data_IF_177495960513
#
_entry.id   IF_177495960513
#
_cell.length_a   1.000
_cell.length_b   1.000
_cell.length_c   1.000
_cell.angle_alpha   90.00
_cell.angle_beta   90.00
_cell.angle_gamma   90.00
#
_symmetry.space_group_name_H-M   'P 1'
#
loop_
_entity.id
_entity.type
_entity.pdbx_description
1 polymer ?
#
# COMPACT_ATOMS: atom_id res chain seq x y z
N UNK A 1 -1.16 1.52 13.36
CA UNK A 1 -0.73 0.28 14.12
C UNK A 1 -0.06 -0.33 13.66
N UNK A 2 0.71 -1.52 14.56
CA UNK A 2 1.85 -2.01 13.97
C UNK A 2 1.61 -3.30 14.67
N UNK A 3 1.26 -4.64 14.29
CA UNK A 3 0.91 -5.81 14.90
C UNK A 3 1.98 -7.03 14.08
N UNK A 4 2.62 -8.08 14.98
CA UNK A 4 3.02 -8.83 14.55
C UNK A 4 2.55 -10.22 14.97
N UNK A 5 1.50 -10.44 13.91
CA UNK A 5 0.71 -11.92 13.75
C UNK A 5 1.69 -13.13 13.66
N UNK A 6 2.93 -13.14 13.56
CA UNK A 6 3.96 -14.39 13.49
C UNK A 6 5.19 -13.78 13.94
N UNK A 7 5.88 -14.02 15.31
CA UNK A 7 7.19 -13.64 14.77
C UNK A 7 7.98 -15.10 15.44
N UNK A 8 8.55 -15.84 14.88
CA UNK A 8 9.66 -16.85 15.14
C UNK A 8 10.86 -16.36 13.83
N UNK A 9 11.86 -17.81 14.56
CA UNK A 9 12.70 -17.66 13.52
C UNK A 9 13.27 -18.11 12.49
N UNK A 10 11.92 -18.50 12.21
CA UNK A 10 11.57 -19.13 10.37
C UNK A 10 10.55 -17.96 9.68
N UNK A 11 10.05 -17.43 10.26
CA UNK A 11 8.80 -16.49 9.57
C UNK A 11 8.43 -15.25 10.65
N UNK A 12 8.78 -13.63 10.25
CA UNK A 12 7.85 -12.69 10.37
C UNK A 12 6.75 -12.41 9.72
N UNK A 13 6.09 -11.72 10.08
CA UNK A 13 4.74 -11.13 9.88
C UNK A 13 4.41 -9.84 10.82
N UNK A 14 4.56 -8.59 9.59
CA UNK A 14 4.37 -7.29 10.36
C UNK A 14 2.94 -6.66 9.33
N UNK A 15 2.65 -6.70 10.63
CA UNK A 15 0.89 -5.71 9.85
C UNK A 15 0.95 -4.24 10.10
N UNK A 16 0.75 -3.30 8.67
CA UNK A 16 0.65 -2.17 9.65
C UNK A 16 -0.86 -1.87 9.15
N UNK A 17 -1.83 -1.00 10.12
CA UNK A 17 -3.11 -1.12 9.79
C UNK A 17 -3.23 0.56 10.02
N UNK A 18 -3.77 0.96 8.81
CA UNK A 18 -3.69 2.46 8.63
C UNK A 18 -5.41 2.77 9.30
N UNK A 19 -5.36 3.41 10.79
CA UNK A 19 -6.69 3.71 10.74
C UNK A 19 -6.87 5.20 10.43
N UNK A 20 -7.99 5.63 9.59
CA UNK A 20 -8.04 6.91 8.82
C UNK A 20 -9.29 7.86 9.47
N UNK A 21 -9.81 8.75 10.03
CA UNK A 21 -10.89 9.32 10.65
C UNK A 21 -10.92 10.67 9.71
N UNK A 22 -11.62 9.73 8.39
CA UNK A 22 -12.45 11.03 7.33
C UNK A 22 -12.90 11.96 7.60
N UNK A 23 -13.71 11.80 8.82
CA UNK A 23 -14.47 13.34 9.83
C UNK A 23 -13.77 14.00 10.51
N UNK A 24 -12.26 13.48 10.83
CA UNK A 24 -11.44 14.33 11.63
C UNK A 24 -10.16 15.11 10.34
N UNK A 25 -10.45 14.49 9.49
CA UNK A 25 -9.81 15.25 8.25
C UNK A 25 -10.74 16.62 8.10
N UNK A 26 -11.76 16.17 7.27
CA UNK A 26 -12.57 16.83 6.89
C UNK A 26 -12.79 18.32 7.75
N UNK A 27 -12.49 18.07 8.92
CA UNK A 27 -12.90 19.07 9.82
C UNK A 27 -11.89 20.41 10.02
N UNK A 28 -10.61 20.04 9.88
CA UNK A 28 -9.10 20.62 9.44
C UNK A 28 -9.02 21.34 8.76
N UNK A 29 -9.55 21.18 7.07
CA UNK A 29 -9.69 21.85 6.13
C UNK A 29 -11.36 22.66 6.60
N UNK A 30 -10.68 24.41 6.76
CA UNK A 30 -11.96 24.91 6.78
C UNK A 30 -12.64 25.55 5.46
N UNK A 31 -12.43 24.08 4.83
CA UNK A 31 -13.68 24.48 3.34
C UNK A 31 -14.91 23.71 3.21
N UNK A 32 -15.79 24.11 3.64
CA UNK A 32 -16.73 23.30 3.33
C UNK A 32 -17.45 22.70 1.70
N UNK A 33 -17.08 23.36 0.74
CA UNK A 33 -16.76 22.91 -0.31
C UNK A 33 -15.84 21.62 -0.98
N UNK A 34 -14.66 21.47 -0.23
CA UNK A 34 -13.78 20.75 -0.50
C UNK A 34 -14.44 19.14 0.29
N UNK A 35 -15.06 19.52 1.27
CA UNK A 35 -15.32 18.53 2.28
C UNK A 35 -15.98 17.75 1.42
N UNK A 36 -17.00 17.75 0.82
CA UNK A 36 -17.94 17.22 -0.43
C UNK A 36 -17.41 16.26 -1.21
N UNK A 37 -16.19 16.74 -1.80
CA UNK A 37 -15.56 16.23 -3.03
C UNK A 37 -14.18 15.46 -1.85
N UNK A 38 -13.92 15.63 -0.96
CA UNK A 38 -13.41 14.55 0.12
C UNK A 38 -13.67 13.79 0.51
N UNK A 39 -14.89 13.58 0.88
CA UNK A 39 -15.70 12.54 1.81
C UNK A 39 -15.55 11.20 0.39
N UNK A 40 -15.90 11.56 -0.62
CA UNK A 40 -16.92 10.76 -1.46
C UNK A 40 -15.81 10.02 -2.41
N UNK A 41 -14.48 10.67 -2.79
CA UNK A 41 -13.67 9.52 -3.92
C UNK A 41 -12.18 9.35 -3.30
N UNK A 42 -11.89 8.53 -2.51
CA UNK A 42 -10.92 8.03 -1.27
C UNK A 42 -9.95 6.77 -1.46
N UNK A 43 -9.46 6.18 -2.07
CA UNK A 43 -8.36 5.51 -2.66
C UNK A 43 -6.88 6.31 -2.75
N UNK A 44 -7.17 7.62 -3.14
CA UNK A 44 -5.81 8.46 -2.96
C UNK A 44 -5.25 8.82 -1.31
N UNK A 45 -6.25 9.71 -1.03
CA UNK A 45 -6.23 9.81 0.76
C UNK A 45 -5.72 8.55 1.40
N UNK A 46 -6.44 7.38 1.24
CA UNK A 46 -5.57 6.23 1.81
C UNK A 46 -4.15 5.69 1.68
N UNK A 47 -3.93 5.73 0.22
CA UNK A 47 -2.38 5.30 -0.57
C UNK A 47 -1.55 6.13 0.37
N UNK A 48 -1.64 7.59 0.13
CA UNK A 48 -0.64 8.79 0.27
C UNK A 48 -0.83 8.36 1.88
N UNK A 49 -1.27 8.22 2.96
CA UNK A 49 -1.16 8.18 4.28
C UNK A 49 -0.49 7.08 4.38
N UNK A 50 -0.52 5.66 4.01
CA UNK A 50 -0.26 4.65 3.79
C UNK A 50 1.53 4.82 3.89
N UNK A 51 1.97 5.92 2.54
CA UNK A 51 3.42 5.91 2.84
C UNK A 51 3.68 6.76 3.78
N UNK A 52 2.63 7.76 4.26
CA UNK A 52 3.16 8.67 5.40
C UNK A 52 3.68 7.93 6.63
N UNK A 53 2.51 7.00 6.80
CA UNK A 53 2.61 5.78 7.58
C UNK A 53 4.22 4.82 7.91
N UNK A 54 4.03 4.25 6.68
CA UNK A 54 5.24 3.55 6.44
C UNK A 54 6.70 4.23 6.60
N UNK A 55 6.66 5.80 6.68
CA UNK A 55 8.20 6.08 6.57
C UNK A 55 8.25 6.67 8.02
N UNK A 56 6.85 6.51 8.95
CA UNK A 56 7.21 6.95 9.97
C UNK A 56 7.46 6.22 11.02
N UNK A 57 6.55 4.77 10.88
CA UNK A 57 6.73 3.74 11.43
C UNK A 57 8.11 2.93 11.45
N UNK A 58 8.23 2.53 9.90
CA UNK A 58 9.18 1.79 9.62
C UNK A 58 10.17 2.72 8.74
N UNK A 59 10.65 4.05 9.44
CA UNK A 59 11.95 4.80 8.94
C UNK A 59 13.16 4.24 9.02
N UNK A 60 13.54 3.58 10.38
CA UNK A 60 14.66 2.78 10.54
C UNK A 60 15.06 1.90 9.25
N UNK A 61 13.78 1.27 9.08
CA UNK A 61 14.02 -0.15 7.97
C UNK A 61 14.28 0.07 6.94
N UNK A 62 13.21 1.41 6.44
CA UNK A 62 13.14 2.23 5.44
C UNK A 62 14.61 2.78 4.78
N UNK A 63 15.49 3.59 5.70
CA UNK A 63 16.52 3.52 5.85
C UNK A 63 17.85 2.52 5.59
N UNK A 64 16.94 1.74 5.77
CA UNK A 64 18.62 -0.04 5.81
C UNK A 64 18.85 -0.15 7.09
N UNK A 65 18.39 0.58 8.08
CA UNK A 65 19.22 0.31 9.19
C UNK A 65 18.44 -0.51 10.19
N UNK A 66 19.36 -1.85 10.89
CA UNK A 66 18.97 -2.54 11.83
C UNK A 66 20.02 -1.81 13.09
N UNK A 67 20.05 -1.42 14.10
CA UNK A 67 20.82 -1.36 15.16
C UNK A 67 21.10 -2.89 16.13
N UNK A 68 20.36 -4.21 16.00
CA UNK A 68 20.58 -5.30 16.36
C UNK A 68 20.97 -6.13 15.73
N UNK A 69 20.41 -6.29 14.23
CA UNK A 69 21.46 -6.97 13.39
C UNK A 69 21.88 -6.54 11.98
N UNK A 70 22.52 -5.96 11.95
CA UNK A 70 22.84 -4.35 10.67
C UNK A 70 23.29 -5.72 9.37
N UNK A 71 23.86 -6.72 9.66
CA UNK A 71 23.95 -7.66 8.24
C UNK A 71 22.80 -8.01 7.88
N UNK A 72 21.77 -8.04 8.56
CA UNK A 72 20.46 -9.03 8.38
C UNK A 72 19.62 -7.54 7.52
N UNK A 73 19.68 -6.46 7.35
CA UNK A 73 19.60 -4.99 6.97
C UNK A 73 20.11 -5.28 5.46
N UNK A 74 21.10 -5.35 5.28
CA UNK A 74 22.26 -5.76 3.97
C UNK A 74 21.51 -7.10 3.69
N UNK A 75 20.81 -7.94 3.81
CA UNK A 75 20.63 -9.11 3.24
C UNK A 75 18.95 -9.09 2.48
N UNK A 76 19.53 -9.65 1.15
CA UNK A 76 17.98 -10.07 0.16
C UNK A 76 17.58 -10.96 1.06
N UNK A 77 16.07 -10.93 1.64
CA UNK A 77 15.31 -11.46 2.15
C UNK A 77 14.32 -12.23 1.11
N UNK A 78 13.46 -13.53 1.31
CA UNK A 78 12.57 -14.02 0.58
C UNK A 78 11.23 -13.29 1.34
N UNK A 79 11.08 -12.05 0.65
CA UNK A 79 9.60 -11.26 1.32
C UNK A 79 8.36 -11.52 0.17
N UNK A 80 7.87 -11.50 0.68
CA UNK A 80 6.43 -11.41 0.78
C UNK A 80 5.24 -9.96 0.91
N UNK A 81 4.79 -9.24 -0.03
CA UNK A 81 3.72 -7.79 0.81
C UNK A 81 2.79 -8.08 0.19
N UNK A 82 1.79 -7.96 1.17
CA UNK A 82 0.27 -8.17 1.06
C UNK A 82 -0.75 -6.49 0.99
N UNK A 83 -0.86 -6.18 -0.24
CA UNK A 83 -1.81 -5.20 0.47
C UNK A 83 -3.46 -5.50 -0.12
N UNK A 84 -3.81 -5.29 1.30
CA UNK A 84 -5.49 -6.04 1.49
C UNK A 84 -6.46 -5.08 0.34
N UNK A 85 -6.26 -3.89 -0.07
CA UNK A 85 -6.67 -3.25 -0.85
C UNK A 85 -6.11 -1.90 -1.53
N UNK A 86 -6.04 -2.17 -2.68
CA UNK A 86 -5.21 -0.79 -3.57
C UNK A 86 -6.07 -0.32 -4.76
N UNK A 87 -6.30 0.70 -5.14
CA UNK A 87 -7.03 1.50 -6.04
C UNK A 87 -6.19 0.86 -7.63
N UNK A 88 -6.49 0.54 -8.35
CA UNK A 88 -6.17 0.61 -9.70
C UNK A 88 -7.02 1.40 -10.64
N UNK A 89 -7.34 2.17 -11.42
CA UNK A 89 -8.41 2.85 -12.11
C UNK A 89 -8.17 2.27 -13.51
N UNK A 90 -6.64 2.78 -13.56
CA UNK A 90 -6.06 2.80 -14.95
C UNK A 90 -5.29 1.37 -15.23
N UNK A 91 -5.17 0.99 -16.35
CA UNK A 91 -4.82 -0.46 -16.88
C UNK A 91 -5.02 -1.75 -16.00
N UNK A 92 -5.62 -1.37 -14.65
CA UNK A 92 -5.86 -2.74 -13.89
C UNK A 92 -4.01 -3.45 -13.32
N UNK A 93 -4.90 -4.78 -13.57
CA UNK A 93 -3.91 -5.32 -13.32
C UNK A 93 -2.34 -5.70 -14.13
N UNK A 94 -2.96 -5.28 -15.48
CA UNK A 94 -1.79 -5.15 -16.44
C UNK A 94 -0.85 -3.86 -16.15
N UNK A 95 -1.56 -3.14 -15.45
CA UNK A 95 -0.33 -1.68 -15.03
C UNK A 95 0.45 -2.07 -13.81
N UNK A 96 -0.12 -2.65 -12.90
CA UNK A 96 0.16 -3.05 -11.75
C UNK A 96 1.64 -4.48 -12.30
N UNK A 97 1.44 -5.31 -12.77
CA UNK A 97 2.45 -5.82 -13.24
C UNK A 97 3.59 -5.14 -14.04
N UNK A 98 3.27 -4.06 -14.89
CA UNK A 98 4.37 -3.22 -15.47
C UNK A 98 4.97 -2.19 -14.40
N UNK A 99 4.37 -2.30 -13.42
CA UNK A 99 4.92 -1.29 -12.43
C UNK A 99 5.93 -2.15 -11.40
N UNK A 100 5.35 -3.43 -11.05
CA UNK A 100 6.80 -3.83 -10.16
C UNK A 100 7.35 -5.25 -10.43
N UNK A 101 6.84 -5.68 -12.11
CA UNK A 101 7.97 -7.27 -12.37
C UNK A 101 8.99 -6.34 -13.22
N UNK A 102 9.24 -5.21 -13.39
CA UNK A 102 10.39 -4.90 -13.62
C UNK A 102 11.40 -4.68 -12.67
N UNK A 103 10.92 -4.66 -11.17
CA UNK A 103 11.43 -4.42 -9.88
C UNK A 103 11.79 -5.92 -9.42
N UNK A 104 11.51 -7.12 -10.57
CA UNK A 104 11.69 -8.66 -9.46
C UNK A 104 10.79 -9.16 -8.89
N UNK A 105 9.21 -8.48 -8.92
CA UNK A 105 8.13 -8.99 -7.95
C UNK A 105 7.70 -10.17 -8.84
N UNK A 106 7.33 -11.24 -8.51
CA UNK A 106 5.58 -11.50 -8.92
C UNK A 106 4.95 -11.47 -8.31
N UNK A 107 3.73 -11.05 -9.30
CA UNK A 107 2.47 -10.20 -9.08
C UNK A 107 1.38 -11.00 -9.15
N UNK A 108 1.03 -10.72 -7.85
CA UNK A 108 -0.62 -11.73 -7.95
C UNK A 108 -1.13 -10.46 -7.79
N UNK A 109 -2.75 -10.20 -8.44
CA UNK A 109 -3.43 -9.04 -8.00
C UNK A 109 -4.48 -10.08 -8.38
N UNK A 110 -6.06 -9.52 -7.20
CA UNK A 110 -7.09 -9.86 -7.35
C UNK A 110 -8.06 -8.89 -7.18
N UNK A 111 -9.00 -9.05 -8.33
CA UNK A 111 -10.08 -7.78 -7.98
C UNK A 111 -10.81 -8.31 -7.46
N UNK A 112 -11.32 -7.40 -7.00
CA UNK A 112 -12.87 -7.34 -6.31
C UNK A 112 -13.88 -7.07 -6.92
N UNK A 113 -15.11 -7.57 -6.59
CA UNK A 113 -16.22 -6.88 -7.49
C UNK A 113 -16.93 -6.03 -6.59
N UNK A 114 -17.75 -5.06 -7.42
CA UNK A 114 -17.97 -3.52 -6.50
C UNK A 114 -19.05 -3.61 -5.38
N UNK A 115 -20.09 -4.94 -5.71
CA UNK A 115 -20.60 -5.46 -4.53
C UNK A 115 -20.44 -6.89 -4.24
N UNK A 116 -20.23 -7.46 -3.17
CA UNK A 116 -20.45 -9.42 -3.14
C UNK A 116 -21.75 -10.02 -3.26
N UNK A 117 -22.53 -9.12 -3.01
CA UNK A 117 -24.00 -9.46 -3.26
C UNK A 117 -24.96 -9.46 -4.51
N UNK A 118 -24.12 -8.74 -5.24
CA UNK A 118 -24.31 -8.00 -6.57
C UNK A 118 -23.27 -8.00 -7.81
N UNK A 119 -23.18 -8.76 -7.83
CA UNK A 119 -21.89 -9.65 -9.05
C UNK A 119 -21.96 -9.05 -10.34
N UNK A 120 -23.56 -9.24 -10.30
CA UNK A 120 -23.94 -8.54 -11.60
C UNK A 120 -23.61 -6.82 -11.78
N UNK A 121 -23.42 -5.78 -10.90
CA UNK A 121 -22.92 -4.87 -10.84
C UNK A 121 -21.32 -4.18 -11.69
N UNK A 122 -21.04 -5.50 -11.70
CA UNK A 122 -19.55 -5.60 -12.58
C UNK A 122 -18.34 -5.24 -10.99
N UNK A 123 -17.05 -5.10 -11.90
CA UNK A 123 -15.70 -5.20 -11.08
C UNK A 123 -15.82 -3.52 -10.89
N UNK A 124 -15.15 -3.94 -9.16
CA UNK A 124 -14.71 -2.32 -8.90
C UNK A 124 -13.01 -1.70 -9.25
N UNK A 125 -12.50 -0.77 -8.86
CA UNK A 125 -10.93 -0.52 -9.37
C UNK A 125 -9.93 -0.99 -8.27
N UNK A 126 -10.62 -2.12 -7.67
CA UNK A 126 -10.04 -2.57 -6.57
C UNK A 126 -9.42 -3.73 -6.43
N UNK A 127 -7.83 -3.42 -6.11
CA UNK A 127 -7.47 -5.18 -5.92
C UNK A 127 -6.74 -5.56 -5.10
N UNK A 128 -6.75 -6.44 -4.13
CA UNK A 128 -5.67 -7.16 -3.56
C UNK A 128 -4.64 -7.52 -4.34
N UNK A 129 -3.21 -7.42 -3.59
CA UNK A 129 -2.10 -7.49 -4.71
C UNK A 129 -1.22 -8.27 -3.66
N UNK A 130 -0.51 -9.05 -3.80
CA UNK A 130 0.49 -9.74 -3.28
C UNK A 130 2.33 -9.65 -4.05
N UNK A 131 3.11 -9.10 -3.74
CA UNK A 131 4.42 -8.68 -3.90
C UNK A 131 5.44 -9.44 -3.63
N UNK A 132 6.16 -10.52 -4.15
CA UNK A 132 6.61 -11.62 -3.95
C UNK A 132 8.09 -11.43 -4.83
N UNK A 133 9.07 -11.39 -3.74
CA UNK A 133 10.73 -11.27 -4.17
C UNK A 133 11.26 -11.57 -3.14
N UNK A 134 13.12 -12.25 -4.00
CA UNK A 134 13.88 -12.00 -2.69
C UNK A 134 14.71 -10.21 -2.62
N UNK A 135 14.44 -9.80 -2.04
CA UNK A 135 15.25 -8.13 -1.79
C UNK A 135 15.54 -7.91 -0.38
N UNK A 136 16.14 -6.63 -0.59
CA UNK A 136 16.33 -6.38 1.24
C UNK A 136 14.63 -5.19 1.40
N UNK A 137 14.38 -5.27 2.89
CA UNK A 137 13.46 -4.93 3.49
C UNK A 137 13.52 -3.55 3.37
N UNK A 138 14.49 -2.27 3.09
CA UNK A 138 14.45 -0.97 2.41
C UNK A 138 14.21 -1.36 1.22
N UNK A 139 14.38 -2.29 0.26
CA UNK A 139 14.11 -2.19 -1.24
C UNK A 139 12.64 -2.13 -1.15
N UNK A 140 12.40 -2.95 -0.74
CA UNK A 140 10.47 -3.82 -0.38
C UNK A 140 9.86 -2.02 -0.07
N UNK A 141 10.27 -1.88 1.17
CA UNK A 141 9.63 -0.54 1.97
C UNK A 141 9.69 0.70 0.97
N UNK A 142 10.89 1.07 0.30
CA UNK A 142 11.22 1.82 -0.71
C UNK A 142 10.20 1.73 -2.05
N UNK A 143 9.96 0.86 -2.58
CA UNK A 143 8.82 0.46 -3.62
C UNK A 143 7.64 0.83 -3.53
N UNK A 144 7.14 0.44 -2.23
CA UNK A 144 6.12 0.35 -1.64
C UNK A 144 5.69 2.12 -1.37
N UNK A 145 6.28 2.63 -0.50
CA UNK A 145 6.84 4.03 -0.42
C UNK A 145 6.51 4.66 -1.73
N UNK A 146 7.04 4.28 -2.56
CA UNK A 146 7.30 5.57 -4.00
C UNK A 146 5.43 4.86 -5.01
N UNK A 147 5.09 3.47 -4.79
CA UNK A 147 4.82 3.17 -6.40
C UNK A 147 2.93 3.12 -5.77
N UNK A 148 2.76 2.40 -4.41
CA UNK A 148 1.11 2.78 -3.99
C UNK A 148 0.70 4.26 -4.51
N UNK A 149 1.23 5.30 -4.09
CA UNK A 149 0.39 6.57 -4.31
C UNK A 149 0.35 6.66 -6.04
N UNK A 150 1.07 5.84 -6.83
CA UNK A 150 0.82 5.93 -8.55
C UNK A 150 0.12 5.08 -8.80
N UNK A 151 -0.35 3.98 -8.25
CA UNK A 151 -1.47 3.60 -8.23
C UNK A 151 -3.29 4.01 -8.78
N UNK A 152 -2.70 5.29 -7.89
CA UNK A 152 -3.83 6.60 -7.66
C UNK A 152 -4.02 7.23 -9.14
N UNK A 153 -4.48 7.42 -10.41
CA UNK A 153 -4.28 8.13 -11.17
C UNK A 153 -5.14 9.39 -11.57
N UNK A 154 -5.93 9.57 -9.85
CA UNK A 154 -6.73 10.70 -10.26
C UNK A 154 -6.27 11.95 -9.50
N UNK A 155 -5.32 12.71 -10.25
CA UNK A 155 -4.41 13.60 -9.59
C UNK A 155 -5.39 14.37 -10.90
N UNK A 156 -6.45 15.15 -10.53
CA UNK A 156 -6.90 16.27 -11.33
C UNK A 156 -5.97 17.98 -11.37
N UNK A 157 -5.37 17.51 -11.99
CA UNK A 157 -3.89 19.06 -11.87
C UNK A 157 -5.40 20.38 -11.92
N UNK A 158 -5.36 20.66 -11.25
CA UNK A 158 -5.81 22.46 -11.30
C UNK A 158 -4.99 23.00 -11.64
#
# INVERSE_FOLDING_TARGET
HVLYPAASDERCTAALLLDVDPVGLARRDRAPELLAQYVNDRPYVASSFLSVAISQVFGSALGGNCKLKPDLAEEPLPLVAKLAVVPCRRGGEGFLRRLFEPLGYAVTATRHPLDDRHPEWGESPYFTVELAARVRVAELLSHLYVLVPVLDDEKHYW
#
